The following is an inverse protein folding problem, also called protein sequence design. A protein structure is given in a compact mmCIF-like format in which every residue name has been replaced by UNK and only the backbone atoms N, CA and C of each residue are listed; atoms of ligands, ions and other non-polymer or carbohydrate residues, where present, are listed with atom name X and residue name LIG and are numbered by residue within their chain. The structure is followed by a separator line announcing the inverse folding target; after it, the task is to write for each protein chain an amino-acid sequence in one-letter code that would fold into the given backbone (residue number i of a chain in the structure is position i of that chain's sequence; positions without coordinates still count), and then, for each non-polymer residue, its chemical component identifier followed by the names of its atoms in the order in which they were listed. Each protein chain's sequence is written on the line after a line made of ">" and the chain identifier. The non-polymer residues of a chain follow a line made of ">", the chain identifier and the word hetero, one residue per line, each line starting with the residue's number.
data_IF_106191901425
#
_entry.id   IF_106191901425
#
_cell.length_a   1.000
_cell.length_b   1.000
_cell.length_c   1.000
_cell.angle_alpha   90.00
_cell.angle_beta   90.00
_cell.angle_gamma   90.00
#
_symmetry.space_group_name_H-M   'P 1'
#
loop_
_entity.id
_entity.type
_entity.pdbx_description
1 polymer ?
#
# COMPACT_ATOMS: atom_id res chain seq x y z
N UNK A 1 43.20 -30.34 16.67
CA UNK A 1 43.45 -28.95 17.67
C UNK A 1 42.56 -27.53 17.35
N UNK A 2 41.58 -27.80 18.52
CA UNK A 2 40.91 -26.78 18.14
C UNK A 2 41.33 -25.38 18.15
N UNK A 3 41.14 -24.67 17.38
CA UNK A 3 42.08 -23.46 17.29
C UNK A 3 42.03 -22.78 18.24
N UNK A 4 42.80 -22.37 19.33
CA UNK A 4 42.43 -21.31 20.32
C UNK A 4 41.57 -19.94 19.42
N UNK A 5 40.67 -19.90 20.45
CA UNK A 5 40.31 -18.48 19.67
C UNK A 5 41.23 -17.39 20.03
N UNK A 6 40.77 -16.25 18.66
CA UNK A 6 41.63 -15.25 18.86
C UNK A 6 41.56 -14.65 20.13
N UNK A 7 40.27 -14.78 21.08
CA UNK A 7 39.80 -14.24 22.54
C UNK A 7 40.78 -14.88 23.75
N UNK A 8 41.13 -16.31 23.08
CA UNK A 8 41.98 -16.82 24.00
C UNK A 8 43.35 -16.33 23.78
N UNK A 9 43.70 -16.40 22.53
CA UNK A 9 45.16 -16.05 22.84
C UNK A 9 44.97 -14.20 23.06
N UNK A 10 44.49 -13.16 23.13
CA UNK A 10 44.47 -12.33 23.41
C UNK A 10 43.93 -12.00 24.93
N UNK A 11 43.33 -12.84 25.76
CA UNK A 11 42.64 -13.20 27.25
C UNK A 11 44.40 -13.50 27.50
N UNK A 12 44.85 -14.82 26.85
CA UNK A 12 46.28 -15.31 27.00
C UNK A 12 47.46 -14.20 27.51
N UNK A 13 47.49 -13.09 26.49
CA UNK A 13 48.08 -11.86 26.21
C UNK A 13 47.47 -10.76 27.18
N UNK A 14 46.92 -10.59 28.03
CA UNK A 14 46.27 -9.94 29.25
C UNK A 14 46.81 -10.48 30.14
N UNK A 15 46.91 -11.80 30.41
CA UNK A 15 47.06 -12.59 31.44
C UNK A 15 48.25 -12.80 32.18
N UNK A 16 49.51 -12.22 31.24
CA UNK A 16 50.41 -11.90 31.91
C UNK A 16 50.84 -10.93 33.40
N UNK A 17 49.92 -11.65 34.30
CA UNK A 17 49.65 -11.23 35.56
C UNK A 17 50.72 -11.31 35.98
N UNK A 18 51.94 -11.87 35.93
CA UNK A 18 53.54 -12.16 36.50
C UNK A 18 54.65 -10.88 35.63
N UNK A 19 54.46 -10.17 34.82
CA UNK A 19 55.19 -9.40 33.57
C UNK A 19 55.52 -8.25 34.66
N UNK A 20 56.43 -7.60 34.60
CA UNK A 20 56.52 -6.25 35.42
C UNK A 20 55.49 -5.51 34.93
N UNK A 21 55.40 -4.55 35.34
CA UNK A 21 54.16 -3.50 35.26
C UNK A 21 54.38 -3.00 33.60
N UNK A 22 55.61 -2.46 33.61
CA UNK A 22 56.30 -1.82 31.78
C UNK A 22 56.36 -2.46 31.09
N UNK A 23 56.48 -4.23 31.20
CA UNK A 23 56.14 -5.12 30.11
C UNK A 23 54.93 -5.67 29.84
N UNK A 24 54.31 -5.50 30.95
CA UNK A 24 52.60 -5.30 30.59
C UNK A 24 51.66 -4.57 29.82
N UNK A 25 52.21 -3.10 30.20
CA UNK A 25 51.98 -1.85 29.24
C UNK A 25 51.82 -1.99 27.62
N UNK A 26 53.32 -2.73 27.90
CA UNK A 26 53.97 -2.76 25.78
C UNK A 26 53.47 -3.90 25.93
N UNK A 27 53.12 -4.63 26.40
CA UNK A 27 52.44 -6.09 25.47
C UNK A 27 50.52 -5.89 25.00
N UNK A 28 50.26 -4.83 26.70
CA UNK A 28 48.60 -5.04 26.44
C UNK A 28 48.50 -3.80 24.81
N UNK A 29 49.60 -2.64 24.95
CA UNK A 29 49.58 -1.59 23.62
C UNK A 29 49.91 -2.38 22.48
N UNK A 30 50.76 -3.66 22.10
CA UNK A 30 50.88 -4.22 21.04
C UNK A 30 49.54 -5.49 20.57
N UNK A 31 48.88 -5.97 21.65
CA UNK A 31 47.79 -6.51 21.50
C UNK A 31 46.56 -5.78 21.13
N UNK A 32 46.18 -4.85 21.79
CA UNK A 32 45.20 -3.38 21.39
C UNK A 32 45.47 -3.08 19.92
N UNK A 33 47.29 -2.80 19.54
CA UNK A 33 47.20 -2.59 18.18
C UNK A 33 47.05 -3.48 17.07
N UNK A 34 47.01 -4.66 17.47
CA UNK A 34 47.32 -5.84 16.39
C UNK A 34 45.81 -6.58 16.28
N UNK A 35 44.75 -5.98 17.58
CA UNK A 35 43.34 -6.26 17.61
C UNK A 35 43.02 -5.18 16.59
N UNK A 36 42.89 -3.77 16.91
CA UNK A 36 42.68 -2.35 15.68
C UNK A 36 43.31 -2.82 14.22
N UNK A 37 44.01 -3.29 13.83
CA UNK A 37 44.90 -3.38 12.75
C UNK A 37 43.57 -4.39 11.90
N UNK A 38 43.47 -5.55 12.76
CA UNK A 38 42.70 -6.73 12.23
C UNK A 38 41.12 -6.67 12.22
N UNK A 39 40.56 -5.37 13.35
CA UNK A 39 39.30 -5.35 13.16
C UNK A 39 39.20 -4.68 12.21
N UNK A 40 39.96 -3.67 11.50
CA UNK A 40 40.17 -2.72 10.80
C UNK A 40 39.59 -3.65 8.97
N UNK A 41 41.40 -4.67 9.15
CA UNK A 41 40.84 -5.52 8.05
C UNK A 41 39.88 -6.35 7.75
N UNK A 42 39.26 -6.74 8.83
CA UNK A 42 37.32 -7.31 8.98
C UNK A 42 36.68 -6.70 8.87
N UNK A 43 36.54 -5.29 8.56
CA UNK A 43 36.05 -4.48 8.04
C UNK A 43 36.33 -3.58 6.81
N UNK A 44 37.60 -3.87 6.56
CA UNK A 44 37.27 -3.98 4.96
C UNK A 44 37.26 -5.09 3.76
N UNK A 45 36.99 -6.13 4.51
CA UNK A 45 36.71 -7.34 4.15
C UNK A 45 35.12 -7.50 3.73
N UNK A 46 34.71 -6.66 5.27
CA UNK A 46 33.36 -6.82 5.16
C UNK A 46 32.59 -5.66 4.08
N UNK A 47 33.60 -4.75 3.49
CA UNK A 47 32.80 -3.27 2.80
C UNK A 47 33.33 -4.13 1.67
N UNK A 48 34.29 -5.14 1.12
CA UNK A 48 35.67 -4.99 -0.46
C UNK A 48 35.35 -6.22 -0.68
N UNK A 49 35.23 -7.16 0.02
CA UNK A 49 35.49 -8.47 -0.44
C UNK A 49 34.56 -9.54 -0.66
N UNK A 50 33.07 -9.38 0.27
CA UNK A 50 31.62 -10.18 0.96
C UNK A 50 31.59 -10.80 -0.87
N UNK A 51 31.51 -11.84 -1.12
CA UNK A 51 30.69 -12.24 -2.39
C UNK A 51 30.28 -13.71 -1.85
N UNK A 52 29.00 -13.57 -2.16
CA UNK A 52 27.91 -14.87 -1.93
C UNK A 52 28.62 -16.41 -3.11
N UNK A 53 29.46 -15.60 -3.69
CA UNK A 53 29.86 -17.13 -4.56
C UNK A 53 30.93 -18.15 -4.02
N UNK A 54 31.68 -17.24 -2.42
CA UNK A 54 32.96 -17.42 -2.34
C UNK A 54 32.84 -17.60 -0.76
N UNK A 55 31.58 -17.10 -0.21
CA UNK A 55 31.76 -16.86 0.93
C UNK A 55 30.33 -17.33 1.83
N UNK A 56 30.18 -18.19 2.64
CA UNK A 56 29.20 -18.31 3.43
C UNK A 56 28.60 -17.48 4.57
N UNK A 57 27.14 -18.08 5.30
CA UNK A 57 27.01 -17.08 5.65
C UNK A 57 27.14 -16.78 7.60
N UNK A 58 28.09 -18.66 7.45
CA UNK A 58 28.56 -19.20 9.03
C UNK A 58 29.70 -18.32 8.72
N UNK A 59 30.60 -18.46 7.46
CA UNK A 59 32.11 -17.88 7.30
C UNK A 59 32.33 -15.99 7.88
N UNK A 60 31.15 -15.57 7.40
CA UNK A 60 30.95 -13.91 7.60
C UNK A 60 30.71 -13.83 9.55
N UNK A 61 29.42 -14.97 9.69
CA UNK A 61 29.22 -14.81 11.25
C UNK A 61 30.59 -14.98 11.70
N UNK A 62 31.10 -15.88 11.62
CA UNK A 62 32.48 -15.99 12.39
C UNK A 62 33.22 -14.94 12.50
N UNK A 63 33.37 -14.36 11.32
CA UNK A 63 34.59 -12.86 11.31
C UNK A 63 33.84 -11.98 12.21
N UNK A 64 32.59 -11.51 12.15
CA UNK A 64 32.10 -10.57 12.59
C UNK A 64 32.12 -10.97 14.48
N UNK A 65 32.00 -12.66 14.71
CA UNK A 65 31.85 -12.99 16.19
C UNK A 65 33.25 -12.78 16.53
N UNK A 66 34.44 -13.09 16.32
CA UNK A 66 35.84 -12.71 16.56
C UNK A 66 35.84 -11.42 16.63
N UNK A 67 35.22 -10.27 15.44
CA UNK A 67 36.09 -9.03 15.07
C UNK A 67 34.59 -8.02 15.17
N UNK A 68 33.33 -7.87 16.42
CA UNK A 68 32.82 -7.22 16.18
C UNK A 68 32.47 -5.88 15.95
N UNK A 69 33.94 -5.11 16.31
CA UNK A 69 34.07 -4.04 15.77
C UNK A 69 34.03 -3.58 13.95
N UNK A 70 34.68 -4.70 13.48
CA UNK A 70 34.34 -4.63 12.00
C UNK A 70 32.74 -4.18 11.46
N UNK A 71 31.81 -3.79 11.90
CA UNK A 71 30.78 -3.98 11.77
C UNK A 71 30.31 -2.02 11.69
N UNK A 72 31.51 -1.60 12.47
CA UNK A 72 31.77 0.08 13.14
C UNK A 72 32.48 0.59 12.40
N UNK A 73 33.03 0.02 11.43
CA UNK A 73 34.32 0.34 10.49
C UNK A 73 33.90 1.48 9.61
N UNK A 74 34.11 2.43 9.89
CA UNK A 74 33.49 3.47 8.48
C UNK A 74 34.91 3.68 7.45
N UNK A 75 34.34 3.47 6.45
CA UNK A 75 34.73 3.71 5.07
C UNK A 75 34.25 4.72 4.44
N UNK A 76 35.49 6.03 4.24
CA UNK A 76 35.18 7.36 3.34
C UNK A 76 35.13 7.08 1.79
N UNK A 77 34.19 7.11 1.76
CA UNK A 77 33.98 6.84 0.01
C UNK A 77 34.19 8.85 -0.51
N UNK A 78 34.63 9.09 -1.17
CA UNK A 78 34.81 10.81 -1.42
C UNK A 78 32.88 11.02 -1.73
N UNK A 79 32.17 9.94 -2.33
CA UNK A 79 30.98 10.51 -2.99
C UNK A 79 29.83 9.85 -1.89
N UNK A 80 29.63 9.19 -0.31
CA UNK A 80 29.03 8.87 -0.23
C UNK A 80 29.02 8.98 1.83
N UNK A 81 30.31 9.80 2.05
CA UNK A 81 30.33 10.02 4.02
C UNK A 81 30.37 8.74 4.12
N UNK A 82 30.65 8.80 5.43
CA UNK A 82 30.58 7.57 6.48
C UNK A 82 30.07 6.29 6.24
N UNK A 83 30.46 5.48 5.44
CA UNK A 83 29.39 4.11 5.32
C UNK A 83 29.96 3.26 6.05
N UNK A 84 28.57 2.72 6.70
CA UNK A 84 28.66 1.38 7.22
C UNK A 84 29.09 -0.26 6.36
N UNK A 85 29.50 -1.33 6.42
CA UNK A 85 29.83 -2.30 5.71
C UNK A 85 28.03 -2.94 5.38
N UNK A 86 26.98 -2.46 6.08
CA UNK A 86 26.10 -3.01 5.78
C UNK A 86 25.25 -2.18 4.39
N UNK A 87 25.71 -0.92 4.14
CA UNK A 87 25.25 -0.09 3.37
C UNK A 87 25.67 -0.46 1.92
N UNK A 88 27.42 -0.60 2.07
CA UNK A 88 28.12 -1.19 1.32
C UNK A 88 27.68 -2.19 0.13
N UNK A 89 27.42 -3.12 1.30
CA UNK A 89 26.65 -4.25 0.49
C UNK A 89 25.47 -4.23 -0.35
N UNK A 90 24.78 -3.02 -0.03
CA UNK A 90 23.92 -2.90 -1.03
C UNK A 90 23.89 -2.49 -2.54
N UNK A 91 25.33 -1.92 -2.69
CA UNK A 91 25.97 -1.37 -3.86
C UNK A 91 26.45 -2.48 -4.45
N UNK A 92 26.87 -3.72 -3.99
CA UNK A 92 27.28 -4.99 -4.50
C UNK A 92 26.51 -6.24 -4.90
N UNK A 93 26.17 -6.63 -5.87
CA UNK A 93 25.22 -7.35 -6.24
C UNK A 93 25.45 -9.18 -5.41
N UNK A 94 27.13 -9.19 -5.10
CA UNK A 94 27.31 -10.25 -4.61
C UNK A 94 27.35 -10.05 -3.10
N UNK A 95 26.95 -9.26 -2.32
CA UNK A 95 27.33 -8.96 -1.10
C UNK A 95 25.72 -8.85 -0.49
N UNK A 96 24.81 -8.44 -1.54
CA UNK A 96 23.25 -7.98 -0.96
C UNK A 96 23.12 -9.10 -0.19
N UNK A 97 23.08 -10.40 -0.50
CA UNK A 97 22.46 -11.71 0.44
C UNK A 97 22.85 -11.81 1.73
N UNK A 98 23.88 -10.71 2.03
CA UNK A 98 24.84 -10.72 3.72
C UNK A 98 23.64 -9.71 4.47
N UNK A 99 22.94 -8.90 3.91
CA UNK A 99 22.56 -7.66 4.52
C UNK A 99 21.53 -7.92 6.12
N UNK A 100 20.86 -9.22 5.47
CA UNK A 100 20.25 -9.77 6.73
C UNK A 100 21.18 -10.12 7.85
N UNK A 101 22.07 -10.84 7.82
CA UNK A 101 22.90 -10.87 8.87
C UNK A 101 23.89 -9.86 9.33
N UNK A 102 24.10 -8.64 8.46
CA UNK A 102 25.22 -7.78 8.98
C UNK A 102 24.00 -6.55 9.60
N UNK A 103 22.97 -6.55 9.10
CA UNK A 103 22.29 -5.43 10.00
C UNK A 103 21.29 -6.35 11.33
N UNK A 104 21.45 -7.78 11.47
CA UNK A 104 21.20 -8.50 12.66
C UNK A 104 21.95 -8.70 13.74
N UNK A 105 23.21 -8.49 13.33
CA UNK A 105 24.56 -8.56 14.05
C UNK A 105 24.55 -7.13 14.56
N UNK A 106 24.83 -6.50 13.58
CA UNK A 106 24.70 -4.75 13.79
C UNK A 106 23.83 -4.21 14.76
N UNK A 107 22.58 -4.79 14.79
CA UNK A 107 20.96 -4.47 15.59
C UNK A 107 21.83 -5.05 17.17
N UNK A 108 22.26 -6.49 16.93
CA UNK A 108 22.92 -6.58 18.85
C UNK A 108 24.23 -5.88 19.28
N UNK A 109 25.01 -5.64 18.65
CA UNK A 109 26.30 -5.06 18.75
C UNK A 109 25.78 -3.54 18.90
N UNK A 110 24.96 -2.91 18.54
CA UNK A 110 23.89 -1.24 18.70
C UNK A 110 25.13 -0.67 17.74
N UNK A 111 25.46 -1.41 16.84
CA UNK A 111 26.24 -0.73 15.22
C UNK A 111 25.05 0.45 14.60
N UNK A 112 25.60 1.56 14.14
CA UNK A 112 24.53 3.04 14.10
C UNK A 112 23.88 3.41 15.08
N UNK A 113 23.22 4.68 14.54
CA UNK A 113 22.70 5.17 15.97
C UNK A 113 21.55 4.38 16.71
N UNK A 114 21.10 4.99 17.94
CA UNK A 114 19.96 4.16 18.01
C UNK A 114 18.78 4.51 17.64
N UNK A 115 18.10 3.29 16.94
CA UNK A 115 17.24 2.67 16.35
C UNK A 115 17.10 2.58 14.87
N UNK A 116 18.39 2.83 14.34
CA UNK A 116 19.40 2.45 13.49
C UNK A 116 19.43 1.01 12.55
N UNK A 117 18.65 -0.07 13.77
CA UNK A 117 18.91 -1.49 13.05
C UNK A 117 19.56 -1.98 12.65
N UNK A 118 21.28 -1.93 13.16
CA UNK A 118 22.78 -1.89 12.62
C UNK A 118 23.10 -1.39 11.00
N UNK A 119 22.18 -0.40 11.24
CA UNK A 119 22.84 0.49 10.00
C UNK A 119 21.72 0.93 8.95
N UNK A 120 20.66 -0.05 9.12
CA UNK A 120 20.07 0.26 7.75
C UNK A 120 19.26 1.81 7.43
N UNK A 121 19.11 1.91 8.27
CA UNK A 121 18.48 3.43 8.39
C UNK A 121 18.98 4.53 8.94
N UNK A 122 20.32 4.73 8.62
CA UNK A 122 21.34 5.79 9.24
C UNK A 122 20.89 7.08 8.31
N UNK A 123 21.77 8.25 9.38
CA UNK A 123 20.99 9.09 8.43
C UNK A 123 21.86 9.57 6.84
N UNK A 124 20.66 9.81 6.00
CA UNK A 124 21.43 10.57 4.79
C UNK A 124 21.66 8.78 3.86
N UNK A 125 21.43 8.12 4.32
CA UNK A 125 21.73 6.59 3.76
C UNK A 125 20.55 5.70 4.40
N UNK A 126 19.50 5.02 3.23
CA UNK A 126 18.98 4.16 3.23
C UNK A 126 19.03 3.05 3.06
N UNK A 127 19.68 1.75 3.67
CA UNK A 127 19.83 0.38 3.03
C UNK A 127 18.15 -0.16 1.87
N UNK A 128 16.99 0.20 3.28
CA UNK A 128 16.04 -0.70 2.69
C UNK A 128 15.48 0.29 1.17
N UNK A 129 15.52 1.63 1.48
CA UNK A 129 15.07 2.12 0.09
C UNK A 129 16.11 1.81 -1.28
N UNK A 130 17.72 1.34 -0.56
CA UNK A 130 18.37 1.42 -1.96
C UNK A 130 18.22 -0.44 -2.59
N UNK A 131 17.75 -1.04 -1.64
CA UNK A 131 17.19 -2.47 -2.18
C UNK A 131 15.96 -2.50 -2.76
N UNK A 132 15.29 -1.05 -2.93
CA UNK A 132 14.09 -0.69 -3.89
C UNK A 132 14.05 -0.29 -4.98
N UNK A 133 15.67 -0.15 -5.26
CA UNK A 133 16.46 0.73 -6.55
C UNK A 133 17.02 -0.35 -7.14
N UNK A 134 17.46 -1.65 -6.88
CA UNK A 134 18.67 -2.55 -7.72
C UNK A 134 18.02 -3.19 -8.31
N UNK A 135 18.85 -3.68 -9.18
CA UNK A 135 18.41 -4.71 -10.39
C UNK A 135 18.05 -5.75 -10.50
N UNK A 136 18.31 -6.59 -9.07
CA UNK A 136 18.14 -7.97 -9.10
C UNK A 136 17.05 -7.96 -8.10
N UNK A 137 15.78 -8.24 -8.38
CA UNK A 137 14.36 -8.00 -8.02
C UNK A 137 14.20 -9.40 -7.21
N UNK A 138 14.94 -10.56 -7.57
CA UNK A 138 14.77 -11.52 -6.79
C UNK A 138 15.87 -11.82 -5.68
N UNK A 139 16.82 -11.46 -5.76
CA UNK A 139 17.78 -11.12 -4.66
C UNK A 139 17.45 -10.52 -3.72
N UNK A 140 16.83 -9.47 -4.31
CA UNK A 140 16.25 -7.83 -3.17
C UNK A 140 15.49 -8.86 -2.32
N UNK A 141 14.33 -9.07 -3.11
CA UNK A 141 12.89 -10.43 -2.88
C UNK A 141 13.47 -10.97 -1.33
N UNK A 142 14.24 -11.81 -1.23
CA UNK A 142 14.65 -12.69 -0.68
C UNK A 142 15.25 -11.68 0.96
N UNK A 143 15.95 -10.81 0.50
CA UNK A 143 16.43 -10.14 1.60
C UNK A 143 15.79 -9.28 2.34
N UNK A 144 14.38 -9.04 1.71
CA UNK A 144 13.21 -7.76 2.24
C UNK A 144 12.18 -9.02 3.08
N UNK A 145 12.28 -10.11 2.62
CA UNK A 145 11.67 -11.01 2.88
C UNK A 145 11.99 -11.43 4.45
N UNK A 146 13.58 -11.81 4.51
CA UNK A 146 14.49 -11.69 5.50
C UNK A 146 14.36 -10.98 6.65
N UNK A 147 14.71 -9.49 6.06
CA UNK A 147 14.76 -8.47 6.84
C UNK A 147 13.18 -8.56 7.79
N UNK A 148 12.21 -8.63 6.90
CA UNK A 148 10.95 -8.60 8.08
C UNK A 148 10.62 -9.40 8.77
N UNK A 149 10.93 -10.96 8.71
CA UNK A 149 10.90 -12.15 9.68
C UNK A 149 12.01 -12.20 10.95
N UNK A 150 12.97 -11.17 10.24
CA UNK A 150 14.09 -10.86 11.52
C UNK A 150 13.68 -9.31 12.18
N UNK A 151 11.73 -8.51 12.28
CA UNK A 151 11.44 -7.66 12.58
C UNK A 151 12.29 -6.22 12.42
N UNK A 152 13.51 -6.53 11.46
CA UNK A 152 13.99 -5.23 11.23
C UNK A 152 14.04 -4.62 9.73
N UNK A 153 12.88 -4.67 9.24
CA UNK A 153 11.98 -4.22 7.88
C UNK A 153 9.92 -4.21 8.79
N UNK A 154 9.83 -3.18 8.82
CA UNK A 154 8.56 -2.42 9.58
C UNK A 154 7.95 -1.66 8.52
N UNK A 155 5.89 -1.70 8.54
CA UNK A 155 5.33 -1.16 7.81
C UNK A 155 5.84 0.64 7.97
N UNK A 156 5.69 1.10 8.98
CA UNK A 156 6.77 2.49 9.07
C UNK A 156 7.50 2.81 8.33
N UNK A 157 8.72 2.01 8.26
CA UNK A 157 9.71 2.31 7.36
C UNK A 157 9.59 2.49 5.43
N UNK A 158 8.05 1.92 4.97
CA UNK A 158 7.29 1.69 3.82
C UNK A 158 6.62 3.41 3.95
N UNK A 159 5.98 3.62 5.19
CA UNK A 159 5.39 5.08 5.17
C UNK A 159 6.52 6.32 5.18
N UNK A 160 7.35 5.70 6.07
CA UNK A 160 8.55 6.94 6.52
C UNK A 160 9.42 7.41 5.22
N UNK A 161 9.55 6.35 4.41
CA UNK A 161 10.43 6.09 3.19
C UNK A 161 9.86 6.43 1.72
N UNK A 162 8.51 6.12 1.66
CA UNK A 162 7.21 6.23 0.30
C UNK A 162 7.72 4.80 -0.30
N UNK A 163 8.37 3.95 0.22
CA UNK A 163 8.89 2.86 -0.39
C UNK A 163 8.33 2.25 -1.94
N UNK A 164 7.00 2.07 -1.50
CA UNK A 164 6.39 1.89 -2.93
C UNK A 164 6.53 2.82 -4.25
N UNK A 165 6.66 3.89 -3.57
CA UNK A 165 6.73 4.86 -4.78
C UNK A 165 7.71 4.75 -5.56
N UNK A 166 9.35 4.19 -5.08
CA UNK A 166 10.19 3.89 -5.68
C UNK A 166 10.23 3.08 -6.72
N UNK A 167 9.02 2.16 -6.75
CA UNK A 167 9.19 1.20 -7.74
C UNK A 167 8.30 1.39 -9.32
N UNK A 168 7.88 2.98 -8.94
CA UNK A 168 7.07 3.51 -10.28
C UNK A 168 7.56 4.04 -11.36
N UNK A 169 9.03 3.56 -11.13
CA UNK A 169 10.07 4.83 -12.09
C UNK A 169 11.15 3.47 -12.81
N UNK A 170 10.66 2.04 -12.17
CA UNK A 170 11.74 1.19 -12.55
C UNK A 170 10.89 -0.16 -13.68
N UNK A 171 11.69 -0.87 -14.18
CA UNK A 171 10.80 -2.22 -14.62
C UNK A 171 11.74 -3.24 -14.00
N UNK A 172 10.30 -4.15 -13.74
CA UNK A 172 11.74 -5.23 -13.17
C UNK A 172 11.39 -5.61 -11.66
N UNK A 173 10.57 -4.53 -10.60
CA UNK A 173 10.49 -4.90 -9.55
C UNK A 173 9.45 -5.61 -8.69
N UNK A 174 8.88 -6.27 -9.75
CA UNK A 174 7.37 -6.74 -9.16
C UNK A 174 7.35 -7.71 -7.78
N UNK A 175 8.45 -8.55 -7.99
CA UNK A 175 8.54 -9.21 -6.71
C UNK A 175 8.54 -8.43 -4.95
N UNK A 176 9.59 -7.24 -5.38
CA UNK A 176 10.15 -6.51 -4.54
C UNK A 176 8.82 -5.74 -3.87
N UNK A 177 8.08 -5.12 -4.56
CA UNK A 177 6.63 -4.38 -4.57
C UNK A 177 5.99 -5.37 -3.72
N UNK A 178 5.61 -6.55 -4.40
CA UNK A 178 4.58 -7.32 -3.62
C UNK A 178 4.79 -7.96 -2.09
N UNK A 179 6.25 -7.74 -1.98
CA UNK A 179 6.80 -8.16 -0.68
C UNK A 179 6.37 -7.04 0.67
N UNK A 180 6.38 -5.79 -0.31
CA UNK A 180 5.84 -4.60 0.72
C UNK A 180 4.88 -3.91 0.44
N UNK A 181 4.01 -4.41 -0.59
CA UNK A 181 2.73 -3.96 -0.51
C UNK A 181 1.97 -4.91 0.62
N UNK A 182 2.21 -6.49 0.58
CA UNK A 182 2.03 -7.45 1.65
C UNK A 182 2.34 -6.91 3.28
N UNK A 183 3.48 -6.12 3.09
CA UNK A 183 3.64 -5.27 4.76
C UNK A 183 2.92 -4.53 5.21
N UNK A 184 2.51 -3.68 3.74
CA UNK A 184 1.68 -2.55 4.58
C UNK A 184 0.53 -2.20 3.38
N UNK A 185 -0.50 -2.93 3.09
CA UNK A 185 -1.29 -3.20 2.23
C UNK A 185 -2.19 -1.48 2.08
N UNK A 186 -2.56 -1.06 2.95
CA UNK A 186 -2.53 0.18 3.32
C UNK A 186 -2.27 1.50 2.13
N UNK A 187 -0.86 1.30 2.82
CA UNK A 187 0.07 2.43 1.40
C UNK A 187 -0.68 2.38 0.38
N UNK A 188 -0.80 1.11 -0.48
CA UNK A 188 -1.21 1.20 -1.44
C UNK A 188 -2.56 2.56 -1.85
N UNK A 189 -3.38 2.34 -0.58
CA UNK A 189 -4.36 3.57 -0.98
C UNK A 189 -3.96 5.09 0.30
N UNK A 190 -3.18 5.14 0.63
CA UNK A 190 -2.74 6.12 1.58
C UNK A 190 -1.88 6.89 1.64
N UNK A 191 -0.56 6.24 0.50
CA UNK A 191 1.10 6.83 0.29
C UNK A 191 0.69 8.27 -0.10
N UNK A 192 1.05 8.74 0.91
CA UNK A 192 1.10 10.22 0.33
C UNK A 192 2.68 10.90 -0.21
N UNK A 193 2.83 10.81 -1.80
CA UNK A 193 3.66 11.44 -2.07
C UNK A 193 3.92 12.68 -1.67
N UNK A 194 5.39 13.03 -1.13
CA UNK A 194 5.71 14.51 -1.24
C UNK A 194 5.44 15.79 -2.37
N UNK A 195 5.26 14.60 -3.64
CA UNK A 195 5.52 15.27 -4.83
C UNK A 195 3.88 15.58 -5.71
N UNK A 196 2.72 14.39 -4.90
CA UNK A 196 1.56 14.22 -5.41
C UNK A 196 0.84 13.34 -4.04
N UNK A 197 0.38 13.98 -3.60
CA UNK A 197 -0.24 13.35 -1.97
C UNK A 197 -1.27 13.01 -2.56
N UNK A 198 -1.32 11.36 -3.05
CA UNK A 198 -2.38 10.16 -3.45
C UNK A 198 -2.10 8.91 -3.80
N UNK A 199 -2.83 8.29 -4.00
CA UNK A 199 -3.10 6.96 -3.86
C UNK A 199 -1.58 6.32 -5.04
N UNK A 200 -0.92 5.05 -4.86
CA UNK A 200 -0.08 4.94 -6.12
C UNK A 200 -0.76 5.04 -7.23
N UNK A 201 -2.31 4.22 -7.84
CA UNK A 201 -3.03 3.98 -8.88
C UNK A 201 -3.15 5.70 -9.49
N UNK A 202 -3.05 6.87 -8.98
CA UNK A 202 -3.38 8.10 -9.40
C UNK A 202 -2.16 8.54 -9.86
N UNK A 203 -1.00 7.73 -9.49
CA UNK A 203 0.15 8.35 -9.64
C UNK A 203 0.74 8.89 -11.41
N UNK A 204 1.56 10.03 -11.91
CA UNK A 204 1.45 10.58 -13.21
C UNK A 204 2.15 9.68 -13.88
N UNK A 205 3.06 9.29 -13.50
CA UNK A 205 3.95 8.31 -14.39
C UNK A 205 3.42 6.75 -14.34
N UNK A 206 2.51 6.59 -14.45
CA UNK A 206 2.25 5.46 -14.61
C UNK A 206 2.61 4.78 -16.01
N UNK A 207 3.12 3.40 -16.27
CA UNK A 207 3.40 2.51 -17.40
C UNK A 207 2.34 1.49 -17.33
N UNK A 208 2.09 0.69 -18.62
CA UNK A 208 1.41 -0.47 -18.70
C UNK A 208 1.97 -1.79 -17.05
N UNK A 209 3.34 -1.64 -17.18
CA UNK A 209 3.84 -2.76 -16.16
C UNK A 209 3.65 -2.20 -14.61
N UNK A 210 3.63 -0.83 -14.32
CA UNK A 210 3.65 -0.05 -13.20
C UNK A 210 2.09 -0.22 -12.57
N UNK A 211 1.43 0.15 -13.53
CA UNK A 211 -0.06 0.32 -13.62
C UNK A 211 -0.82 -1.66 -12.99
N UNK A 212 -0.68 -2.62 -13.80
CA UNK A 212 -0.91 -3.87 -13.32
C UNK A 212 -0.08 -4.06 -12.25
N UNK A 213 0.92 -4.32 -11.78
CA UNK A 213 1.78 -4.20 -10.76
C UNK A 213 0.92 -3.88 -9.47
N UNK A 214 0.63 -2.68 -9.45
CA UNK A 214 -0.09 -1.75 -8.60
C UNK A 214 -1.62 -2.63 -8.56
N UNK A 215 -2.32 -2.32 -9.40
CA UNK A 215 -3.41 -3.24 -9.78
C UNK A 215 -3.41 -4.77 -9.13
N UNK A 216 -2.54 -5.53 -9.23
CA UNK A 216 -2.23 -6.86 -8.97
C UNK A 216 -2.50 -6.92 -7.21
N UNK A 217 -1.79 -6.06 -6.69
CA UNK A 217 -1.33 -6.15 -5.54
C UNK A 217 -2.84 -5.25 -4.98
N UNK A 218 -3.42 -4.33 -5.18
CA UNK A 218 -4.89 -3.71 -5.12
C UNK A 218 -5.72 -5.09 -4.74
N UNK A 219 -5.84 -5.66 -6.42
CA UNK A 219 -6.78 -6.70 -6.19
C UNK A 219 -6.62 -8.11 -5.38
N UNK A 220 -5.53 -8.39 -4.93
CA UNK A 220 -5.12 -8.91 -3.72
C UNK A 220 -5.64 -8.65 -2.09
N UNK A 221 -5.08 -7.43 -2.06
CA UNK A 221 -5.87 -7.22 -0.34
C UNK A 221 -7.16 -5.77 -0.31
N UNK A 222 -7.41 -5.64 -1.51
CA UNK A 222 -8.80 -5.09 -1.62
C UNK A 222 -9.57 -5.75 -2.63
N UNK A 223 -9.85 -6.82 -2.86
CA UNK A 223 -10.83 -7.56 -4.03
C UNK A 223 -12.08 -6.98 -3.80
N UNK A 224 -12.84 -6.23 -2.60
CA UNK A 224 -14.14 -6.12 -2.13
C UNK A 224 -13.85 -4.46 -3.11
N UNK A 225 -13.35 -3.77 -3.29
CA UNK A 225 -13.19 -2.32 -3.96
C UNK A 225 -12.42 -2.46 -5.44
N UNK A 226 -12.19 -3.61 -5.67
CA UNK A 226 -11.54 -3.82 -7.32
C UNK A 226 -10.27 -3.32 -7.51
N UNK A 227 -9.44 -3.88 -6.29
CA UNK A 227 -8.23 -3.03 -6.28
C UNK A 227 -7.88 -1.66 -5.95
N UNK A 228 -8.89 -0.89 -5.55
CA UNK A 228 -9.27 0.39 -5.61
C UNK A 228 -9.36 1.23 -6.89
N UNK A 229 -9.65 0.74 -8.65
CA UNK A 229 -9.58 0.74 -9.90
C UNK A 229 -11.02 2.20 -9.76
N UNK A 230 -11.58 1.80 -9.01
CA UNK A 230 -12.86 3.47 -8.90
C UNK A 230 -12.63 4.19 -7.93
N UNK A 231 -11.45 4.28 -7.12
CA UNK A 231 -11.87 5.27 -6.12
C UNK A 231 -10.89 6.64 -6.47
N UNK A 232 -11.79 8.03 -5.90
CA UNK A 232 -11.04 8.98 -6.58
C UNK A 232 -10.33 9.69 -6.12
N UNK A 233 -9.61 10.47 -6.58
CA UNK A 233 -8.53 11.58 -5.96
C UNK A 233 -8.68 12.60 -6.84
N UNK A 234 -8.93 13.60 -6.44
CA UNK A 234 -8.78 15.03 -7.28
C UNK A 234 -10.12 15.17 -8.54
N UNK A 235 -10.92 14.10 -8.19
CA UNK A 235 -12.07 13.77 -8.81
C UNK A 235 -11.91 13.19 -9.96
N UNK A 236 -10.94 12.34 -10.28
CA UNK A 236 -10.82 11.37 -11.00
C UNK A 236 -10.63 10.13 -10.34
N UNK A 237 -11.34 9.10 -11.19
CA UNK A 237 -10.98 7.59 -10.70
C UNK A 237 -9.61 6.96 -11.06
N UNK A 238 -8.99 6.29 -10.63
CA UNK A 238 -7.68 5.40 -10.65
C UNK A 238 -7.75 4.75 -12.33
N UNK A 239 -8.84 4.16 -13.10
CA UNK A 239 -9.50 3.57 -13.96
C UNK A 239 -9.42 5.05 -14.81
N UNK A 240 -10.10 6.22 -14.54
CA UNK A 240 -9.89 7.63 -15.79
C UNK A 240 -8.48 8.05 -15.70
N UNK A 241 -7.55 7.92 -14.46
CA UNK A 241 -6.36 8.63 -14.63
C UNK A 241 -5.41 7.38 -15.45
N UNK A 242 -5.54 6.44 -15.48
CA UNK A 242 -4.92 5.48 -16.07
C UNK A 242 -5.25 5.55 -17.85
N UNK A 243 -6.48 5.67 -17.90
CA UNK A 243 -6.64 6.32 -19.63
C UNK A 243 -6.40 7.27 -20.47
N UNK A 244 -6.16 8.17 -19.09
CA UNK A 244 -5.22 9.89 -19.58
C UNK A 244 -3.79 9.52 -19.84
N UNK A 245 -3.47 8.87 -18.61
CA UNK A 245 -2.06 8.18 -19.06
C UNK A 245 -1.21 7.58 -19.92
N UNK A 246 -1.88 6.15 -19.98
CA UNK A 246 -1.41 4.81 -20.44
C UNK A 246 -2.33 4.90 -22.01
N UNK A 247 -3.47 5.39 -22.18
CA UNK A 247 -4.52 5.22 -23.77
C UNK A 247 -5.18 3.60 -22.62
N UNK A 248 -6.53 4.19 -22.75
CA UNK A 248 -7.43 3.42 -23.12
C UNK A 248 -7.56 2.08 -23.19
N UNK A 249 -7.23 1.66 -24.48
CA UNK A 249 -6.65 0.08 -25.09
C UNK A 249 -5.90 -0.49 -24.44
N UNK A 250 -4.55 0.07 -23.74
CA UNK A 250 -3.47 -0.23 -23.57
C UNK A 250 -3.64 -0.47 -21.46
N UNK A 251 -4.44 0.26 -20.79
CA UNK A 251 -4.84 0.22 -19.84
C UNK A 251 -6.18 -1.06 -19.69
N UNK A 252 -7.08 -0.74 -20.54
CA UNK A 252 -8.38 -1.93 -20.12
C UNK A 252 -7.45 -3.35 -20.40
N UNK A 253 -6.40 -3.63 -21.57
CA UNK A 253 -5.78 -4.91 -21.19
C UNK A 253 -4.74 -5.46 -19.91
N UNK A 254 -4.43 -4.20 -19.17
CA UNK A 254 -3.78 -4.58 -17.98
C UNK A 254 -5.32 -5.06 -17.08
N UNK A 255 -6.00 -4.24 -17.17
CA UNK A 255 -7.63 -4.37 -16.41
C UNK A 255 -8.26 -5.46 -16.45
N UNK A 256 -8.25 -5.69 -17.77
CA UNK A 256 -8.79 -7.82 -18.13
C UNK A 256 -7.83 -8.82 -17.81
N UNK A 257 -6.24 -8.72 -17.43
CA UNK A 257 -5.56 -9.07 -16.86
C UNK A 257 -5.50 -8.96 -15.14
N UNK A 258 -5.73 -8.10 -14.51
CA UNK A 258 -5.97 -8.22 -13.56
C UNK A 258 -7.56 -8.77 -13.06
N UNK A 259 -7.98 -8.07 -13.41
CA UNK A 259 -9.88 -8.43 -13.45
C UNK A 259 -10.47 -9.21 -14.28
N UNK A 260 -9.87 -10.37 -14.72
CA UNK A 260 -10.73 -11.36 -15.79
C UNK A 260 -12.19 -11.52 -16.10
N UNK A 261 -12.65 -10.59 -17.23
CA UNK A 261 -14.07 -11.43 -17.82
C UNK A 261 -14.86 -12.74 -16.68
N UNK A 262 -16.07 -12.62 -16.83
CA UNK A 262 -16.28 -13.99 -16.09
C UNK A 262 -16.51 -14.57 -14.99
N UNK A 263 -15.55 -13.65 -14.13
CA UNK A 263 -15.58 -13.86 -12.54
C UNK A 263 -16.51 -13.42 -11.65
N UNK A 264 -18.05 -13.29 -11.86
CA UNK A 264 -18.56 -12.57 -11.37
C UNK A 264 -18.06 -11.09 -10.85
N UNK A 265 -16.84 -10.30 -11.11
CA UNK A 265 -16.74 -9.37 -10.19
C UNK A 265 -17.74 -8.08 -11.18
N UNK A 266 -18.39 -7.51 -9.68
CA UNK A 266 -19.27 -6.25 -10.28
C UNK A 266 -18.71 -5.16 -10.53
N UNK A 267 -17.84 -4.68 -11.68
CA UNK A 267 -16.92 -3.91 -12.16
C UNK A 267 -17.63 -2.70 -12.65
N UNK A 268 -18.58 -3.29 -13.36
CA UNK A 268 -19.69 -2.36 -14.18
C UNK A 268 -20.49 -1.50 -13.21
N UNK A 269 -21.08 -2.50 -12.18
CA UNK A 269 -21.62 -1.31 -11.35
C UNK A 269 -20.71 -0.76 -10.28
N UNK A 270 -19.63 -0.87 -10.29
CA UNK A 270 -18.58 0.03 -9.41
C UNK A 270 -18.24 1.18 -10.35
N UNK A 271 -18.13 0.65 -11.14
CA UNK A 271 -17.77 2.12 -12.41
C UNK A 271 -19.19 2.83 -12.98
N UNK A 272 -20.11 2.58 -12.77
CA UNK A 272 -21.43 3.70 -12.86
C UNK A 272 -21.44 3.82 -11.38
N UNK A 273 -21.16 3.44 -10.17
CA UNK A 273 -21.30 4.23 -9.16
C UNK A 273 -20.41 5.60 -8.57
N UNK A 274 -19.03 4.83 -9.64
CA UNK A 274 -17.99 5.69 -9.50
C UNK A 274 -18.12 7.14 -10.79
N UNK A 275 -18.61 6.59 -12.00
CA UNK A 275 -18.69 7.42 -13.20
C UNK A 275 -19.09 6.76 -13.78
N UNK A 276 -20.59 7.37 -14.70
CA UNK A 276 -21.43 6.39 -15.24
C UNK A 276 -20.80 6.65 -17.26
N UNK A 277 -19.95 7.44 -17.10
CA UNK A 277 -18.91 7.50 -18.30
C UNK A 277 -17.90 6.56 -18.22
N UNK A 278 -17.70 5.53 -17.05
CA UNK A 278 -16.89 4.12 -17.62
C UNK A 278 -17.91 3.12 -18.07
N UNK A 279 -18.92 3.25 -17.84
CA UNK A 279 -19.51 2.58 -18.13
C UNK A 279 -20.01 1.55 -19.79
N UNK A 280 -19.63 2.77 -20.69
CA UNK A 280 -19.97 2.64 -21.99
C UNK A 280 -18.23 2.05 -22.36
N UNK A 281 -17.23 2.52 -21.92
CA UNK A 281 -16.13 1.47 -22.22
C UNK A 281 -15.66 0.17 -21.96
N UNK A 282 -15.88 -0.11 -20.37
CA UNK A 282 -16.06 -1.19 -19.07
C UNK A 282 -16.83 -2.14 -20.37
N UNK A 283 -18.44 -1.91 -20.73
CA UNK A 283 -19.31 -2.46 -20.98
C UNK A 283 -18.71 -3.17 -22.73
N UNK A 284 -17.81 -2.69 -23.56
CA UNK A 284 -17.48 -3.42 -24.20
C UNK A 284 -16.07 -4.97 -24.14
N UNK A 285 -15.92 -4.67 -23.05
CA UNK A 285 -14.98 -5.71 -22.49
C UNK A 285 -15.68 -6.71 -21.24
N UNK A 286 -16.28 -6.19 -20.41
CA UNK A 286 -17.34 -6.80 -19.36
C UNK A 286 -18.95 -7.33 -19.93
N UNK A 287 -19.31 -7.41 -21.19
CA UNK A 287 -20.83 -7.98 -21.45
C UNK A 287 -21.63 -8.80 -20.31
N UNK A 288 -20.82 -9.62 -19.86
CA UNK A 288 -21.29 -10.57 -19.18
C UNK A 288 -21.80 -10.13 -17.74
N UNK A 289 -21.20 -9.36 -17.25
CA UNK A 289 -21.11 -8.72 -16.21
C UNK A 289 -22.51 -7.50 -16.02
N UNK A 290 -22.96 -7.29 -17.05
CA UNK A 290 -24.13 -6.34 -16.82
C UNK A 290 -25.33 -7.36 -16.40
N UNK A 291 -25.42 -8.77 -16.20
CA UNK A 291 -26.27 -9.64 -15.41
C UNK A 291 -26.21 -9.99 -14.35
N UNK A 292 -24.85 -10.11 -13.71
CA UNK A 292 -24.46 -10.16 -12.36
C UNK A 292 -25.22 -9.03 -11.37
N UNK A 293 -24.70 -9.82 -10.54
CA UNK A 293 -25.81 -8.56 -9.29
C UNK A 293 -24.55 -7.93 -8.08
N UNK A 294 -24.34 -7.01 -7.92
CA UNK A 294 -23.67 -6.30 -6.92
C UNK A 294 -23.60 -6.98 -5.43
N UNK A 295 -22.62 -7.20 -4.83
CA UNK A 295 -22.74 -6.95 -3.20
C UNK A 295 -23.82 -6.88 -2.70
N UNK A 296 -24.93 -6.31 -2.60
CA UNK A 296 -26.22 -5.80 -1.96
C UNK A 296 -27.53 -6.56 -3.17
N UNK A 297 -26.52 -6.73 -4.34
CA UNK A 297 -28.13 -8.18 -4.72
C UNK A 297 -28.51 -6.98 -6.13
N UNK A 298 -28.27 -5.70 -6.20
CA UNK A 298 -28.79 -5.07 -7.28
C UNK A 298 -28.28 -5.44 -8.88
N UNK A 299 -28.80 -5.27 -9.23
CA UNK A 299 -28.62 -5.69 -11.09
C UNK A 299 -28.20 -3.89 -11.61
N UNK A 300 -27.19 -4.27 -12.82
CA UNK A 300 -26.70 -2.88 -13.41
C UNK A 300 -27.72 -1.38 -13.70
N UNK A 301 -28.73 -2.08 -14.25
CA UNK A 301 -29.80 -1.12 -14.43
C UNK A 301 -30.25 -0.56 -12.90
N UNK A 302 -30.59 -1.01 -12.14
CA UNK A 302 -30.74 -0.59 -10.50
C UNK A 302 -29.45 0.41 -10.19
N UNK A 303 -28.91 -0.18 -10.30
CA UNK A 303 -27.31 0.72 -9.86
C UNK A 303 -27.25 2.24 -10.98
N UNK A 304 -27.30 2.35 -12.04
CA UNK A 304 -27.77 3.11 -13.06
C UNK A 304 -29.00 4.06 -12.28
N UNK A 305 -29.80 3.85 -12.05
CA UNK A 305 -30.93 4.73 -11.96
C UNK A 305 -31.31 4.51 -10.59
N UNK A 306 -30.21 3.91 -9.55
CA UNK A 306 -29.87 4.44 -8.36
C UNK A 306 -29.20 5.77 -8.24
N UNK A 307 -27.86 5.88 -9.14
CA UNK A 307 -27.27 6.77 -9.45
C UNK A 307 -28.00 7.63 -9.38
N UNK A 308 -28.61 7.82 -10.64
CA UNK A 308 -29.23 9.14 -11.01
C UNK A 308 -29.89 9.21 -10.29
N UNK A 309 -30.75 8.60 -9.33
CA UNK A 309 -31.26 9.31 -8.15
C UNK A 309 -30.70 9.81 -6.86
N UNK A 310 -29.44 9.36 -6.72
CA UNK A 310 -28.35 9.95 -5.54
C UNK A 310 -27.86 10.96 -6.05
N UNK A 311 -27.34 11.54 -7.29
CA UNK A 311 -26.33 12.52 -7.58
C UNK A 311 -27.29 14.25 -7.74
N UNK A 312 -28.61 14.35 -7.15
CA UNK A 312 -28.81 15.31 -6.21
C UNK A 312 -29.14 16.65 -7.20
N UNK A 313 -28.00 16.67 -8.77
CA UNK A 313 -28.05 17.79 -8.89
C UNK A 313 -28.18 17.66 -10.39
N UNK A 314 -28.81 16.46 -11.15
CA UNK A 314 -29.28 16.61 -12.20
C UNK A 314 -30.80 16.46 -12.48
N UNK A 315 -31.21 17.50 -13.08
CA UNK A 315 -32.54 17.53 -13.62
C UNK A 315 -33.21 16.33 -14.13
N UNK A 316 -34.49 16.04 -14.09
CA UNK A 316 -35.46 15.44 -14.87
C UNK A 316 -34.65 15.38 -15.89
N UNK A 317 -35.09 16.13 -16.92
CA UNK A 317 -35.01 16.66 -18.21
C UNK A 317 -33.13 16.21 -18.82
N UNK A 318 -32.43 15.62 -17.44
CA UNK A 318 -30.98 15.42 -18.19
C UNK A 318 -30.93 13.89 -18.21
N UNK A 319 -31.95 13.36 -17.39
CA UNK A 319 -31.61 11.77 -16.59
C UNK A 319 -33.33 11.56 -17.65
N UNK A 320 -34.19 11.82 -18.31
CA UNK A 320 -35.18 11.72 -18.70
C UNK A 320 -35.26 9.98 -19.21
N UNK A 321 -34.24 10.21 -20.04
CA UNK A 321 -33.55 8.51 -20.63
C UNK A 321 -33.15 7.22 -20.33
N UNK A 322 -32.61 7.94 -18.79
CA UNK A 322 -32.63 6.68 -17.53
C UNK A 322 -33.95 6.51 -17.03
N UNK A 323 -35.00 6.93 -16.71
CA UNK A 323 -36.10 6.86 -16.50
C UNK A 323 -37.24 6.08 -17.56
N UNK A 324 -37.06 6.55 -18.67
CA UNK A 324 -38.04 6.39 -20.21
C UNK A 324 -37.44 4.87 -20.03
N UNK A 325 -35.93 3.94 -20.22
CA UNK A 325 -35.53 2.82 -20.37
C UNK A 325 -35.81 2.01 -18.72
N UNK A 326 -36.30 2.69 -18.30
CA UNK A 326 -36.51 2.02 -16.37
C UNK A 326 -38.25 0.70 -16.77
N UNK A 327 -37.79 -0.55 -16.68
CA UNK A 327 -38.94 -1.13 -16.84
C UNK A 327 -39.51 -1.21 -15.49
N UNK A 328 -41.03 -1.67 -15.67
CA UNK A 328 -41.67 -1.66 -14.62
C UNK A 328 -41.22 -2.23 -13.21
N UNK A 329 -40.92 -3.55 -13.41
CA UNK A 329 -40.18 -4.21 -12.63
C UNK A 329 -39.08 -3.82 -11.98
N UNK A 330 -38.47 -2.78 -12.34
CA UNK A 330 -37.18 -1.85 -11.80
C UNK A 330 -37.76 -0.96 -11.07
N UNK A 331 -39.07 -0.44 -11.41
CA UNK A 331 -39.63 0.98 -10.82
C UNK A 331 -40.08 0.07 -9.40
N UNK A 332 -40.68 -1.05 -9.57
CA UNK A 332 -41.60 -2.18 -8.41
C UNK A 332 -40.21 -2.26 -7.48
N UNK A 333 -39.07 -2.76 -7.79
CA UNK A 333 -38.16 -3.43 -6.93
C UNK A 333 -38.00 -2.42 -6.17
N UNK A 334 -37.80 -2.78 -4.83
CA UNK A 334 -37.09 -2.54 -3.68
C UNK A 334 -35.79 -2.18 -3.87
N UNK A 335 -34.87 -1.34 -3.95
CA UNK A 335 -33.27 -1.19 -3.42
C UNK A 335 -32.53 -2.65 -2.28
N UNK A 336 -32.27 -3.25 -2.66
CA UNK A 336 -31.44 -4.73 -1.74
C UNK A 336 -30.94 -3.75 -1.08
N UNK A 337 -30.36 -2.54 -1.10
CA UNK A 337 -29.23 -2.12 0.14
C UNK A 337 -30.35 -0.67 0.79
N UNK A 338 -31.16 -0.44 0.66
CA UNK A 338 -32.02 0.97 0.94
C UNK A 338 -33.65 0.09 1.80
N UNK A 339 -33.73 -0.99 1.22
CA UNK A 339 -35.04 -1.58 1.35
C UNK A 339 -36.24 0.00 0.71
N UNK A 340 -36.03 0.76 0.05
CA UNK A 340 -36.63 1.88 -0.35
C UNK A 340 -37.49 1.46 -2.10
N UNK A 341 -38.29 2.29 -2.25
CA UNK A 341 -38.87 2.00 -3.70
C UNK A 341 -37.96 3.24 -4.30
N UNK A 342 -37.72 3.24 -5.62
CA UNK A 342 -37.11 4.45 -6.47
C UNK A 342 -38.00 5.78 -5.92
N UNK A 343 -39.16 5.97 -6.20
CA UNK A 343 -39.81 7.22 -6.03
C UNK A 343 -39.13 7.83 -4.49
N UNK A 344 -39.21 6.91 -3.79
CA UNK A 344 -38.57 7.29 -2.17
C UNK A 344 -37.40 7.83 -2.21
N UNK A 345 -36.57 6.61 -2.97
CA UNK A 345 -34.83 7.52 -2.98
C UNK A 345 -35.37 8.83 -3.50
N UNK A 346 -35.75 8.80 -4.62
CA UNK A 346 -35.70 10.64 -5.38
C UNK A 346 -36.47 11.48 -4.58
N UNK A 347 -37.46 11.28 -3.73
CA UNK A 347 -38.34 11.82 -2.88
C UNK A 347 -37.05 12.30 -1.53
N UNK A 348 -36.38 11.10 -0.86
CA UNK A 348 -35.41 11.29 0.10
C UNK A 348 -34.20 12.32 -0.04
N UNK A 349 -34.40 13.01 -1.14
CA UNK A 349 -33.10 14.06 -1.43
C UNK A 349 -33.11 15.07 -0.54
N UNK A 350 -32.12 16.42 -0.22
CA UNK A 350 -32.17 17.31 0.43
C UNK A 350 -33.15 18.17 -0.68
N UNK A 351 -32.84 18.06 -2.16
CA UNK A 351 -33.94 18.68 -2.94
C UNK A 351 -34.88 17.92 -3.28
N UNK A 352 -35.97 17.16 -3.07
CA UNK A 352 -36.59 16.09 -3.78
C UNK A 352 -36.93 16.55 -5.38
N UNK A 353 -36.65 15.72 -5.99
CA UNK A 353 -36.77 16.07 -7.56
C UNK A 353 -38.29 15.28 -7.77
N UNK A 354 -39.48 16.74 -7.84
CA UNK A 354 -40.89 16.44 -7.58
C UNK A 354 -41.03 15.81 -9.25
N UNK A 355 -40.51 16.18 -10.47
CA UNK A 355 -40.95 15.89 -11.36
C UNK A 355 -40.62 14.16 -11.51
N UNK A 356 -39.47 13.60 -11.28
CA UNK A 356 -39.25 12.28 -10.97
C UNK A 356 -39.55 11.42 -10.22
N UNK A 357 -40.37 11.65 -8.80
CA UNK A 357 -41.12 11.63 -8.22
C UNK A 357 -42.83 10.99 -8.83
N UNK A 358 -42.98 12.13 -9.56
CA UNK A 358 -44.13 12.25 -10.00
C UNK A 358 -44.51 11.24 -11.31
N UNK A 359 -43.13 11.21 -12.07
CA UNK A 359 -42.95 10.47 -13.44
C UNK A 359 -43.46 8.89 -12.75
N UNK A 360 -42.59 8.80 -11.66
CA UNK A 360 -42.37 7.33 -11.09
C UNK A 360 -43.56 6.26 -10.59
N UNK A 361 -44.37 7.43 -10.27
CA UNK A 361 -45.81 7.40 -9.21
C UNK A 361 -46.73 7.25 -10.37
N UNK A 362 -46.69 7.96 -11.42
CA UNK A 362 -47.34 8.35 -12.72
C UNK A 362 -47.69 6.65 -13.36
N UNK A 363 -46.18 6.21 -13.80
CA UNK A 363 -45.95 5.10 -14.73
C UNK A 363 -46.20 3.80 -13.89
N UNK A 364 -46.11 3.80 -12.78
CA UNK A 364 -46.69 2.36 -11.65
C UNK A 364 -47.19 2.92 -10.31
N UNK A 365 -48.10 3.01 -10.47
CA UNK A 365 -49.45 3.52 -9.30
C UNK A 365 -49.72 2.44 -8.55
N UNK A 366 -49.38 1.06 -8.39
CA UNK A 366 -49.49 0.36 -8.18
C UNK A 366 -48.50 0.04 -6.56
N UNK A 367 -46.94 0.66 -6.59
CA UNK A 367 -46.14 0.58 -5.69
C UNK A 367 -46.84 1.65 -4.43
N UNK A 368 -47.47 2.57 -4.48
CA UNK A 368 -48.55 3.21 -3.70
C UNK A 368 -49.37 2.05 -2.78
N UNK A 369 -50.19 1.29 -3.77
CA UNK A 369 -51.09 -0.02 -2.88
C UNK A 369 -50.59 -1.06 -2.25
N UNK A 370 -49.00 -1.31 -2.70
CA UNK A 370 -48.12 -2.52 -1.86
C UNK A 370 -47.81 -1.74 -0.76
N UNK A 371 -47.46 -0.30 -0.58
CA UNK A 371 -46.86 0.55 0.51
C UNK A 371 -47.93 0.07 1.51
N UNK A 372 -49.21 0.63 1.20
CA UNK A 372 -50.41 0.44 2.21
C UNK A 372 -50.97 -0.69 2.61
N UNK A 373 -50.49 -2.07 2.22
CA UNK A 373 -50.79 -3.26 2.20
C UNK A 373 -49.62 -4.14 3.21
N UNK A 374 -48.24 -3.29 2.76
CA UNK A 374 -47.38 -3.71 4.01
C UNK A 374 -47.44 -3.03 5.08
N UNK A 375 -48.18 -3.72 6.23
CA UNK A 375 -47.92 -2.97 7.97
C UNK A 375 -46.44 -2.83 8.10
N UNK A 376 -45.72 -3.00 8.06
CA UNK A 376 -43.89 -2.46 7.73
C UNK A 376 -43.44 -0.98 7.43
N UNK A 377 -44.43 -0.42 6.63
CA UNK A 377 -44.27 0.78 5.99
C UNK A 377 -44.87 2.15 7.13
N UNK A 378 -45.19 1.79 7.95
CA UNK A 378 -45.51 2.88 9.46
C UNK A 378 -44.61 2.82 9.80
N UNK A 379 -43.71 1.30 10.56
CA UNK A 379 -42.80 2.06 11.27
C UNK A 379 -41.82 1.83 10.88
N UNK A 380 -41.17 1.89 9.22
CA UNK A 380 -39.74 2.25 9.15
C UNK A 380 -39.80 3.72 8.62
N UNK A 381 -40.96 4.53 8.11
CA UNK A 381 -40.85 5.32 7.34
C UNK A 381 -40.42 6.68 8.50
N UNK A 382 -41.18 6.44 10.08
CA UNK A 382 -41.17 7.28 10.90
C UNK A 382 -39.46 7.19 11.34
N UNK A 383 -39.04 5.74 11.52
CA UNK A 383 -37.90 5.92 12.00
C UNK A 383 -36.43 6.41 11.14
N UNK A 384 -36.98 6.45 9.60
CA UNK A 384 -35.76 7.48 8.71
C UNK A 384 -36.45 8.83 9.18
N UNK A 385 -37.24 9.01 9.17
CA UNK A 385 -37.79 10.78 9.61
C UNK A 385 -37.16 11.27 10.95
N UNK A 386 -37.41 10.58 11.92
CA UNK A 386 -36.47 10.67 13.53
C UNK A 386 -34.99 10.65 13.07
N UNK A 387 -34.12 9.77 12.33
CA UNK A 387 -33.14 10.04 12.43
C UNK A 387 -32.78 11.17 11.66
N UNK A 388 -33.17 11.73 10.76
CA UNK A 388 -32.87 12.76 10.27
C UNK A 388 -33.03 14.13 11.35
N UNK A 389 -34.47 14.03 11.99
CA UNK A 389 -34.25 15.34 12.97
C UNK A 389 -33.37 15.00 13.63
N UNK A 390 -32.83 13.98 14.54
CA UNK A 390 -31.83 13.56 15.27
C UNK A 390 -30.67 14.24 14.76
N UNK A 391 -30.24 13.61 13.56
CA UNK A 391 -29.09 14.85 12.77
C UNK A 391 -29.12 15.72 12.48
N UNK A 392 -30.46 16.48 12.18
CA UNK A 392 -30.39 18.49 12.14
C UNK A 392 -30.32 19.16 13.36
N UNK A 393 -30.99 17.76 14.58
CA UNK A 393 -30.71 18.66 15.90
C UNK A 393 -29.32 18.55 16.37
N UNK A 394 -28.71 17.43 16.09
CA UNK A 394 -27.56 17.70 16.31
C UNK A 394 -26.57 18.30 15.41
N UNK A 395 -26.60 18.52 14.29
CA UNK A 395 -26.09 19.84 14.05
C UNK A 395 -26.42 20.90 14.03
N UNK A 396 -27.50 21.47 14.61
CA UNK A 396 -27.83 22.65 15.04
C UNK A 396 -26.67 23.17 16.57
N UNK A 397 -27.35 21.84 17.83
CA UNK A 397 -26.81 21.94 18.81
C UNK A 397 -24.95 22.27 18.79
N UNK A 398 -24.35 21.32 17.44
CA UNK A 398 -22.82 21.55 17.56
C UNK A 398 -22.96 22.93 16.68
N UNK A 399 -23.33 23.77 15.73
CA UNK A 399 -23.37 24.91 15.04
C UNK A 399 -23.49 25.86 16.54
N UNK A 400 -24.78 25.74 17.41
CA UNK A 400 -24.78 26.65 18.68
C UNK A 400 -23.65 26.35 19.82
N UNK A 401 -23.56 25.51 20.13
CA UNK A 401 -21.71 25.08 20.77
C UNK A 401 -20.60 26.46 20.08
N UNK A 402 -20.36 26.12 18.33
CA UNK A 402 -19.45 26.63 17.56
C UNK A 402 -19.69 28.23 18.10
N UNK A 403 -20.80 29.08 18.14
CA UNK A 403 -21.11 30.16 18.17
C UNK A 403 -21.07 30.71 19.44
N UNK A 404 -21.19 29.78 20.54
CA UNK A 404 -20.76 30.19 21.89
C UNK A 404 -19.36 30.43 22.38
N UNK A 405 -18.31 29.75 21.42
CA UNK A 405 -17.51 30.58 21.67
C UNK A 405 -16.33 31.23 20.63
N UNK A 406 -17.57 31.86 20.16
CA UNK A 406 -17.33 33.35 19.44
C UNK A 406 -18.03 34.38 20.53
#
# INVERSE_FOLDING_TARGET
>A
MPASSLEDIIAKLHLCKDAPHYMADKINAIADKALEEMTKEAGDFLHYDLDDEKHTVEEVKAIIDIFPGSLSVINLDPGFGDILPVYQAVYRSRAVSFIPLLAKEGSRLGVGSEGSRGGLLEHGSNVVLTLAELYDDKKCKKVLEELRDLDLLKKEDIQNFDLLQHFLAEDGCAQRFEVLAALDPDSLITARCSINEGPLLHHYKLTENTFEMILKAGMEHFPENLGCLFRKFKGKTACQNAFDIIGTDEAMRVICRCIPPGENHPILHMAVEADPHLEDTLMNYYRDEAFIRDATGRTLSQVQFHYTLRKGNIPFSTTASVFVKATDDHIEAKDPRSGLYPFMLAASKNRSDLDAVNYLLRRCPKVLVDIKNTDTGKHRAEGLCDQRRRKKQRHVSRVEVLMRYR
#
